data_IF_944691116975
#
_entry.id   IF_944691116975
#
_cell.length_a   1.000
_cell.length_b   1.000
_cell.length_c   1.000
_cell.angle_alpha   90.00
_cell.angle_beta   90.00
_cell.angle_gamma   90.00
#
_symmetry.space_group_name_H-M   'P 1'
#
loop_
_entity.id
_entity.type
_entity.pdbx_description
1 polymer ?
#
# COMPACT_ATOMS: atom_id res chain seq x y z
N UNK A 1 -13.89 -6.72 -0.68
CA UNK A 1 -13.56 -7.08 -2.60
C UNK A 1 -12.13 -7.08 -2.59
N UNK A 2 -11.49 -5.75 -2.10
CA UNK A 2 -9.52 -5.07 -2.76
C UNK A 2 -9.22 -5.42 -1.43
N UNK A 3 -10.24 -5.13 -0.29
CA UNK A 3 -9.57 -5.06 1.35
C UNK A 3 -9.39 -6.60 1.81
N UNK A 4 -10.10 -7.66 1.15
CA UNK A 4 -9.91 -8.90 1.60
C UNK A 4 -8.53 -8.87 0.32
N UNK A 5 -8.33 -8.49 -0.68
CA UNK A 5 -6.98 -9.22 -1.39
C UNK A 5 -6.51 -8.53 -0.80
N UNK A 6 -6.08 -7.18 -0.68
CA UNK A 6 -5.14 -6.63 0.12
C UNK A 6 -4.28 -7.57 1.34
N UNK A 7 -5.28 -7.91 2.42
CA UNK A 7 -5.23 -9.28 3.37
C UNK A 7 -4.53 -10.32 2.79
N UNK A 8 -5.05 -10.92 1.62
CA UNK A 8 -4.52 -12.11 1.42
C UNK A 8 -2.85 -12.01 0.45
N UNK A 9 -3.39 -10.60 0.02
CA UNK A 9 -1.58 -10.46 -0.80
C UNK A 9 -0.27 -10.20 0.44
N UNK A 10 -1.18 -9.41 1.54
CA UNK A 10 -0.52 -9.08 2.99
C UNK A 10 -0.05 -10.26 3.47
N UNK A 11 -0.58 -11.66 3.58
CA UNK A 11 -0.28 -12.94 4.03
C UNK A 11 0.77 -13.91 3.34
N UNK A 12 0.82 -13.20 2.08
CA UNK A 12 1.54 -14.40 0.70
C UNK A 12 2.83 -13.70 0.83
N UNK A 13 2.95 -12.23 1.14
CA UNK A 13 4.09 -11.72 1.47
C UNK A 13 5.05 -11.97 2.16
N UNK A 14 3.96 -12.13 3.64
CA UNK A 14 4.79 -12.36 5.04
C UNK A 14 4.87 -13.84 5.33
N UNK A 15 4.25 -14.83 4.59
CA UNK A 15 4.10 -15.77 4.95
C UNK A 15 3.38 -15.99 6.35
N UNK A 16 2.09 -15.31 6.69
CA UNK A 16 1.30 -14.88 7.82
C UNK A 16 0.11 -14.90 7.56
N UNK A 17 -0.73 -15.01 8.60
CA UNK A 17 -2.07 -14.78 8.51
C UNK A 17 -2.16 -13.50 9.53
N UNK A 18 -2.25 -12.52 8.86
CA UNK A 18 -2.52 -11.07 9.91
C UNK A 18 -3.76 -11.28 10.49
N UNK A 19 -5.16 -11.74 10.42
CA UNK A 19 -5.93 -11.43 11.16
C UNK A 19 -6.04 -12.29 12.32
N UNK A 20 -5.14 -13.66 12.20
CA UNK A 20 -5.06 -13.92 13.69
C UNK A 20 -4.69 -13.21 14.85
N UNK A 21 -5.40 -12.75 15.98
CA UNK A 21 -5.26 -12.76 17.23
C UNK A 21 -3.85 -13.33 17.78
N UNK A 22 -2.86 -12.36 17.92
CA UNK A 22 -2.00 -12.33 18.42
C UNK A 22 -1.05 -11.07 18.27
N UNK A 23 0.18 -11.00 19.18
CA UNK A 23 1.06 -9.77 19.72
C UNK A 23 2.11 -10.09 19.02
N UNK A 24 2.38 -11.42 18.51
CA UNK A 24 3.86 -11.24 17.60
C UNK A 24 3.84 -10.21 16.48
N UNK A 25 5.61 -10.24 16.57
CA UNK A 25 5.54 -8.96 15.53
C UNK A 25 5.62 -9.41 13.88
N UNK A 26 5.54 -11.19 14.11
CA UNK A 26 5.37 -11.07 12.70
C UNK A 26 4.14 -11.36 12.11
N UNK A 27 3.21 -11.42 12.89
CA UNK A 27 1.65 -11.31 12.96
C UNK A 27 1.28 -9.99 12.80
N UNK A 28 1.55 -9.07 13.94
CA UNK A 28 1.46 -8.07 14.16
C UNK A 28 1.65 -6.16 13.08
N UNK A 29 3.06 -6.98 12.57
CA UNK A 29 3.45 -6.11 11.41
C UNK A 29 2.66 -5.88 9.97
N UNK A 30 3.05 -7.27 9.46
CA UNK A 30 2.24 -7.44 8.39
C UNK A 30 0.56 -6.44 8.40
N UNK A 31 0.00 -6.75 9.71
CA UNK A 31 -1.16 -6.25 10.19
C UNK A 31 -1.51 -4.06 9.84
N UNK A 32 -0.31 -4.34 10.31
CA UNK A 32 -0.25 -2.41 9.89
C UNK A 32 -0.03 -2.18 9.17
N UNK A 33 1.20 -2.79 8.25
CA UNK A 33 0.75 -2.89 6.40
C UNK A 33 -0.25 -3.05 5.87
N UNK A 34 -1.12 -3.98 5.73
CA UNK A 34 -2.90 -4.25 5.28
C UNK A 34 -3.52 -2.70 5.94
N UNK A 35 -3.23 -2.49 6.70
CA UNK A 35 -4.36 -1.68 7.19
C UNK A 35 -4.03 -0.06 6.39
N UNK A 36 -2.48 0.05 6.39
CA UNK A 36 -2.21 1.38 6.19
C UNK A 36 -2.99 1.21 4.14
N UNK A 37 -2.35 0.27 3.91
CA UNK A 37 -2.79 -0.25 2.20
C UNK A 37 -3.83 -0.38 2.25
N UNK A 38 -5.09 -0.78 2.82
CA UNK A 38 -6.84 -0.17 3.12
C UNK A 38 -6.85 1.16 2.82
N UNK A 39 -6.34 1.73 3.83
CA UNK A 39 -6.76 3.23 3.95
C UNK A 39 -6.66 4.13 3.01
N UNK A 40 -4.76 3.86 2.11
CA UNK A 40 -4.68 4.11 0.81
C UNK A 40 -5.47 4.25 -0.11
N UNK A 41 -5.96 2.41 -0.55
CA UNK A 41 -6.18 2.34 -1.41
C UNK A 41 -7.83 2.30 -2.12
N UNK A 42 -8.46 2.41 -0.63
CA UNK A 42 -9.83 2.41 -0.58
C UNK A 42 -10.74 3.70 0.33
N UNK A 43 -11.84 3.61 0.25
CA UNK A 43 -12.30 4.93 0.68
C UNK A 43 -13.20 4.43 2.04
N UNK A 44 -12.79 3.35 2.64
CA UNK A 44 -12.99 2.54 4.27
C UNK A 44 -12.98 3.09 5.33
N UNK A 45 -14.11 3.55 6.04
CA UNK A 45 -14.15 4.46 7.13
C UNK A 45 -12.75 3.58 8.05
N UNK A 46 -12.24 4.02 9.21
CA UNK A 46 -11.02 3.58 10.15
C UNK A 46 -12.05 2.66 10.39
N UNK A 47 -13.26 2.98 11.05
CA UNK A 47 -14.01 1.43 11.94
C UNK A 47 -14.09 0.58 11.08
N UNK A 48 -15.02 0.61 9.84
CA UNK A 48 -14.84 -0.39 8.94
C UNK A 48 -13.48 -1.63 8.65
N UNK A 49 -12.26 -1.01 8.46
CA UNK A 49 -11.14 -1.30 8.41
C UNK A 49 -10.77 -2.02 9.82
N UNK A 50 -11.19 -1.17 11.03
CA UNK A 50 -10.85 -2.48 11.84
C UNK A 50 -12.00 -3.39 12.32
N UNK A 51 -13.32 -3.52 12.11
CA UNK A 51 -13.70 -4.22 12.15
C UNK A 51 -13.25 -5.99 10.86
N UNK A 52 -12.42 -5.51 9.99
CA UNK A 52 -12.15 -6.72 9.37
C UNK A 52 -10.79 -7.55 10.26
N UNK A 53 -10.38 -6.41 11.18
CA UNK A 53 -9.67 -7.22 12.08
C UNK A 53 -9.87 -7.73 13.49
N UNK A 54 -11.02 -7.66 14.08
CA UNK A 54 -11.73 -7.51 15.38
C UNK A 54 -10.81 -6.85 15.97
N UNK A 55 -10.70 -4.98 15.36
CA UNK A 55 -10.05 -3.89 16.32
C UNK A 55 -11.11 -2.87 16.65
N UNK A 56 -10.57 -1.87 17.30
CA UNK A 56 -11.06 -0.65 17.57
C UNK A 56 -10.38 0.11 16.35
N UNK A 57 -11.11 1.39 15.80
CA UNK A 57 -10.88 2.81 14.83
C UNK A 57 -9.15 3.06 15.93
N UNK A 58 -8.86 3.20 17.17
CA UNK A 58 -7.96 3.64 17.30
C UNK A 58 -6.42 3.09 17.21
N UNK A 59 -6.90 1.18 17.41
CA UNK A 59 -5.69 0.66 16.89
C UNK A 59 -5.01 0.40 15.72
N UNK A 60 -6.54 1.14 15.05
CA UNK A 60 -5.98 1.53 13.21
C UNK A 60 -5.34 2.85 13.03
N UNK A 61 -5.47 3.77 13.78
CA UNK A 61 -4.94 5.16 13.72
C UNK A 61 -3.28 5.14 14.45
N UNK A 62 -3.09 4.27 15.26
CA UNK A 62 -1.99 3.74 16.01
C UNK A 62 -1.10 3.18 14.65
N UNK A 63 -1.89 2.04 13.89
CA UNK A 63 -1.09 1.22 12.99
C UNK A 63 -0.55 1.97 12.21
N UNK A 64 -0.99 2.95 11.20
CA UNK A 64 -1.07 3.68 10.24
C UNK A 64 0.30 4.84 10.69
N UNK A 65 0.63 5.46 12.05
CA UNK A 65 1.08 6.07 12.41
C UNK A 65 2.56 5.21 12.64
N UNK A 66 2.57 3.73 12.98
CA UNK A 66 3.49 3.05 13.36
C UNK A 66 4.20 3.15 11.97
N UNK A 67 3.56 2.69 10.94
CA UNK A 67 4.34 2.43 9.78
C UNK A 67 4.42 2.85 9.16
N UNK A 68 3.70 4.56 9.10
CA UNK A 68 4.73 5.45 8.39
C UNK A 68 5.90 6.16 8.83
N UNK A 69 6.10 5.76 10.52
CA UNK A 69 7.40 6.16 10.96
C UNK A 69 8.53 5.00 10.45
N UNK A 70 7.95 4.04 10.50
CA UNK A 70 9.22 2.42 10.26
C UNK A 70 9.27 3.16 8.61
N UNK A 71 8.23 3.63 7.43
CA UNK A 71 8.98 4.17 6.60
C UNK A 71 9.96 5.31 6.84
N UNK A 72 10.10 6.16 7.26
CA UNK A 72 10.71 7.43 6.97
C UNK A 72 11.93 6.65 7.38
N UNK A 73 11.80 6.02 8.83
CA UNK A 73 13.18 6.05 9.71
C UNK A 73 13.96 4.56 9.01
N UNK A 74 13.33 3.65 8.13
CA UNK A 74 13.99 2.25 7.70
C UNK A 74 13.96 2.01 6.26
N UNK A 75 14.97 2.16 5.28
CA UNK A 75 15.19 2.20 3.88
C UNK A 75 14.15 0.49 3.62
N UNK A 76 14.60 -0.43 4.27
CA UNK A 76 13.79 -1.86 4.09
C UNK A 76 12.48 -1.97 3.98
N UNK A 77 12.17 -1.18 5.00
CA UNK A 77 10.59 -1.34 5.39
C UNK A 77 9.91 -0.49 3.96
N UNK A 78 10.31 0.74 3.74
CA UNK A 78 9.72 0.88 2.60
C UNK A 78 10.09 0.21 1.18
N UNK A 79 11.06 -0.67 1.43
CA UNK A 79 10.95 -1.90 -0.10
C UNK A 79 9.75 -2.43 0.33
N UNK A 80 9.64 -3.35 1.53
CA UNK A 80 8.40 -4.12 1.74
C UNK A 80 6.94 -3.75 1.50
N UNK A 81 7.38 -1.95 1.68
CA UNK A 81 5.65 -1.51 1.29
C UNK A 81 5.63 -1.37 -0.30
N UNK A 82 6.46 -0.84 -1.06
CA UNK A 82 6.57 -0.79 -2.07
C UNK A 82 6.10 -1.75 -3.11
N UNK A 83 6.77 -2.84 -2.68
CA UNK A 83 6.68 -4.45 -3.38
C UNK A 83 5.22 -4.94 -3.16
N UNK A 84 4.61 -4.91 -1.59
CA UNK A 84 3.32 -4.99 -1.65
C UNK A 84 2.30 -4.67 -2.16
N UNK A 85 2.43 -2.72 -2.27
CA UNK A 85 1.80 -1.84 -2.97
C UNK A 85 1.66 -2.27 -4.32
N UNK A 86 2.94 -3.13 -5.43
CA UNK A 86 2.87 -3.50 -6.52
C UNK A 86 2.13 -4.49 -6.61
N UNK A 87 2.23 -5.32 -5.37
CA UNK A 87 1.64 -6.75 -5.98
C UNK A 87 0.33 -6.98 -5.87
N UNK A 88 -0.59 -5.77 -4.98
CA UNK A 88 -1.74 -5.40 -4.65
C UNK A 88 -2.30 -4.99 -6.02
N UNK A 89 -1.58 -3.84 -6.61
CA UNK A 89 -2.06 -3.42 -7.74
C UNK A 89 -1.92 -4.08 -9.03
N UNK A 90 -0.80 -5.27 -9.36
CA UNK A 90 -1.24 -6.20 -10.30
C UNK A 90 -2.01 -7.08 -10.01
N UNK A 91 -3.27 -7.02 -9.22
CA UNK A 91 -4.38 -8.23 -8.75
C UNK A 91 -5.16 -7.81 -10.09
N UNK A 92 -6.20 -8.84 -10.41
CA UNK A 92 -7.40 -8.74 -11.34
C UNK A 92 -8.12 -8.05 -10.46
N UNK A 93 -8.26 -8.06 -9.08
CA UNK A 93 -9.41 -7.08 -8.50
C UNK A 93 -9.28 -5.56 -8.36
N UNK A 94 -7.74 -5.33 -8.05
CA UNK A 94 -7.94 -3.81 -8.07
C UNK A 94 -7.63 -3.38 -9.55
N UNK A 95 -7.11 -4.02 -10.67
CA UNK A 95 -7.21 -3.93 -12.05
C UNK A 95 -8.45 -3.48 -12.29
N UNK A 96 -9.81 -4.40 -12.15
CA UNK A 96 -10.88 -4.07 -12.87
C UNK A 96 -11.65 -3.58 -11.72
N UNK A 97 -11.37 -2.44 -10.90
CA UNK A 97 -11.57 -1.40 -10.27
C UNK A 97 -11.29 -0.14 -10.43
N UNK A 98 -12.36 0.64 -9.96
CA UNK A 98 -12.18 2.50 -10.41
C UNK A 98 -11.03 2.72 -9.73
N UNK A 99 -10.57 2.38 -8.76
CA UNK A 99 -9.37 2.96 -8.63
C UNK A 99 -8.02 2.79 -8.90
N UNK A 100 -8.04 1.66 -9.83
CA UNK A 100 -6.81 1.10 -10.71
C UNK A 100 -6.33 2.84 -11.59
N UNK A 101 -7.54 3.75 -12.22
CA UNK A 101 -7.67 4.59 -13.01
C UNK A 101 -6.91 5.60 -12.14
N UNK A 102 -6.92 6.23 -10.70
CA UNK A 102 -6.43 6.99 -9.69
C UNK A 102 -4.71 6.60 -9.82
N UNK A 103 -4.69 5.41 -9.13
CA UNK A 103 -3.59 4.74 -9.36
C UNK A 103 -2.35 4.92 -10.59
N UNK A 104 -2.71 4.73 -12.07
CA UNK A 104 -2.23 4.80 -12.94
C UNK A 104 -1.46 6.68 -13.04
N UNK A 105 -2.13 7.72 -12.80
CA UNK A 105 -1.98 8.78 -12.89
C UNK A 105 -1.33 9.54 -11.93
N UNK A 106 -1.38 8.35 -10.37
CA UNK A 106 -0.63 8.86 -9.50
C UNK A 106 1.22 8.30 -9.93
N UNK A 107 1.20 7.17 -10.31
CA UNK A 107 2.23 6.85 -10.68
C UNK A 107 2.93 7.37 -11.87
N UNK A 108 2.04 8.17 -12.66
CA UNK A 108 2.73 8.95 -13.73
C UNK A 108 3.20 9.79 -13.87
N UNK A 109 2.44 10.67 -12.20
CA UNK A 109 3.11 11.95 -12.15
C UNK A 109 4.53 11.38 -10.56
N UNK A 110 4.24 10.90 -10.20
CA UNK A 110 5.77 10.00 -9.87
C UNK A 110 6.89 9.82 -10.48
N UNK A 111 7.01 9.27 -11.37
CA UNK A 111 7.42 8.92 -12.53
C UNK A 111 8.35 10.31 -13.17
N UNK A 112 7.13 11.71 -13.79
CA UNK A 112 7.68 12.56 -13.72
C UNK A 112 8.53 13.38 -12.30
N UNK A 113 8.28 13.32 -11.72
CA UNK A 113 8.99 13.67 -10.41
C UNK A 113 10.18 13.24 -10.14
N UNK A 114 10.46 12.24 -10.44
CA UNK A 114 11.37 11.18 -9.89
C UNK A 114 12.48 11.72 -11.41
N UNK A 115 12.11 11.81 -12.69
CA UNK A 115 12.99 12.04 -13.57
C UNK A 115 13.15 13.83 -13.51
N UNK A 116 12.27 14.37 -12.68
CA UNK A 116 12.92 15.56 -12.69
C UNK A 116 13.98 15.59 -11.61
N UNK A 117 14.19 15.12 -10.41
CA UNK A 117 15.02 14.70 -9.56
C UNK A 117 16.14 14.07 -9.63
N UNK A 118 15.96 12.86 -10.80
CA UNK A 118 17.14 12.33 -11.26
C UNK A 118 18.03 12.44 -12.31
N UNK A 119 17.33 13.62 -13.25
CA UNK A 119 17.77 14.57 -14.34
C UNK A 119 18.31 13.71 -15.75
N UNK A 120 17.31 12.67 -15.88
CA UNK A 120 17.57 11.62 -16.60
C UNK A 120 16.38 12.52 -17.69
N UNK A 121 16.92 13.17 -18.86
CA UNK A 121 16.46 13.66 -19.68
C UNK A 121 15.38 12.90 -20.62
N UNK A 122 16.36 12.14 -21.37
CA UNK A 122 15.65 10.87 -22.12
C UNK A 122 14.46 10.27 -21.50
N UNK A 123 14.57 9.94 -20.02
CA UNK A 123 13.26 9.04 -19.64
C UNK A 123 12.27 10.28 -19.16
N UNK A 124 12.39 11.52 -19.09
CA UNK A 124 11.54 12.47 -19.03
C UNK A 124 10.63 13.18 -20.56
N UNK A 125 11.57 12.94 -21.70
CA UNK A 125 11.04 13.30 -22.96
C UNK A 125 10.23 11.66 -23.24
N UNK A 126 10.07 10.72 -22.64
CA UNK A 126 9.50 9.50 -22.86
C UNK A 126 8.22 10.06 -22.25
N UNK A 127 8.05 10.30 -20.62
CA UNK A 127 6.72 10.09 -20.22
C UNK A 127 6.20 11.45 -20.71
N UNK A 128 6.77 12.40 -21.13
CA UNK A 128 5.84 13.38 -21.83
C UNK A 128 5.21 13.33 -22.73
N UNK A 129 5.79 12.10 -23.66
CA UNK A 129 5.67 11.74 -25.07
C UNK A 129 4.14 11.03 -24.38
N UNK A 130 4.19 9.90 -23.09
CA UNK A 130 3.00 9.29 -23.00
C UNK A 130 1.79 9.99 -22.00
N UNK A 131 2.19 11.29 -21.53
CA UNK A 131 1.43 12.66 -21.25
C UNK A 131 0.55 13.00 -21.77
N UNK A 132 1.01 13.41 -23.38
CA UNK A 132 0.53 14.41 -24.58
C UNK A 132 0.05 13.71 -25.44
#
# INVERSE_FOLDING_TARGET
EIAKEIITQVNKYFETDCRVKSRKTNVVRPRMYACKIIRELTSMALQDIADLFGLNHASIIHAIKVVNNDLEVMPKYKMYYLELRALVEDTDVYQNSSLARKSVISDIRREVYNSLMGKDIEHLNKILKIIT
#
